data_IF_784241166271
#
_entry.id   IF_784241166271
#
_cell.length_a   1.000
_cell.length_b   1.000
_cell.length_c   1.000
_cell.angle_alpha   90.00
_cell.angle_beta   90.00
_cell.angle_gamma   90.00
#
_symmetry.space_group_name_H-M   'P 1'
#
loop_
_entity.id
_entity.type
_entity.pdbx_description
1 polymer ?
#
# COMPACT_ATOMS: atom_id res chain seq x y z
N UNK A 1 -16.52 -41.25 55.44
CA UNK A 1 -15.77 -40.64 54.21
C UNK A 1 -15.73 -41.89 53.01
N UNK A 2 -17.13 -41.57 52.17
CA UNK A 2 -16.76 -43.13 51.41
C UNK A 2 -18.53 -43.02 50.12
N UNK A 3 -18.74 -41.85 50.18
CA UNK A 3 -19.76 -41.63 49.21
C UNK A 3 -19.63 -41.00 47.85
N UNK A 4 -18.77 -40.29 47.85
CA UNK A 4 -18.25 -39.54 46.57
C UNK A 4 -17.29 -40.42 45.58
N UNK A 5 -17.15 -41.47 45.82
CA UNK A 5 -16.14 -42.20 44.76
C UNK A 5 -16.84 -43.14 43.70
N UNK A 6 -18.18 -42.80 43.93
CA UNK A 6 -19.28 -44.34 42.81
C UNK A 6 -19.80 -43.23 42.06
N UNK A 7 -19.76 -42.14 41.94
CA UNK A 7 -20.17 -41.21 40.70
C UNK A 7 -19.41 -41.08 39.32
N UNK A 8 -18.28 -41.04 39.37
CA UNK A 8 -17.43 -40.70 38.77
C UNK A 8 -17.13 -41.67 37.73
N UNK A 9 -17.30 -43.11 37.57
CA UNK A 9 -16.93 -43.90 36.83
C UNK A 9 -17.96 -43.92 36.02
N UNK A 10 -18.99 -43.51 35.69
CA UNK A 10 -20.38 -43.57 34.80
C UNK A 10 -20.39 -43.06 33.29
N UNK A 11 -20.05 -41.67 33.63
CA UNK A 11 -19.33 -40.98 32.92
C UNK A 11 -18.69 -40.69 31.70
N UNK A 12 -17.74 -41.69 31.72
CA UNK A 12 -16.42 -42.41 30.89
C UNK A 12 -16.89 -43.14 29.32
N UNK A 13 -17.82 -44.10 30.47
CA UNK A 13 -18.40 -45.26 29.12
C UNK A 13 -19.12 -44.86 27.73
N UNK A 14 -20.16 -43.74 28.53
CA UNK A 14 -20.72 -43.55 27.53
C UNK A 14 -20.49 -42.59 25.93
N UNK A 15 -19.04 -42.23 26.12
CA UNK A 15 -18.43 -41.14 25.43
C UNK A 15 -17.84 -41.76 24.29
N UNK A 16 -17.14 -42.52 24.46
CA UNK A 16 -16.26 -43.78 23.87
C UNK A 16 -16.94 -44.19 22.83
N UNK A 17 -17.86 -44.87 23.43
CA UNK A 17 -18.68 -45.90 22.27
C UNK A 17 -19.32 -45.41 20.91
N UNK A 18 -19.60 -43.75 20.48
CA UNK A 18 -20.18 -43.55 19.28
C UNK A 18 -19.19 -43.24 18.55
N UNK A 19 -17.99 -42.31 19.07
CA UNK A 19 -17.19 -42.26 18.01
C UNK A 19 -15.80 -43.56 17.66
N UNK A 20 -15.81 -44.51 18.52
CA UNK A 20 -14.90 -45.36 17.47
C UNK A 20 -15.80 -46.40 16.60
N UNK A 21 -17.15 -46.63 16.80
CA UNK A 21 -17.26 -47.51 15.76
C UNK A 21 -18.01 -47.15 14.46
N UNK A 22 -17.21 -46.13 13.12
CA UNK A 22 -17.46 -45.86 12.26
C UNK A 22 -15.92 -46.06 11.63
N UNK A 23 -15.09 -45.90 12.10
CA UNK A 23 -13.52 -45.93 11.63
C UNK A 23 -13.25 -47.68 11.22
N UNK A 24 -14.04 -48.32 11.58
CA UNK A 24 -13.12 -50.01 11.63
C UNK A 24 -13.81 -50.60 9.94
N UNK A 25 -14.40 -50.11 9.42
CA UNK A 25 -15.23 -50.59 7.95
C UNK A 25 -13.99 -50.27 6.48
N UNK A 26 -13.21 -49.19 6.96
CA UNK A 26 -12.52 -48.07 5.94
C UNK A 26 -11.21 -49.32 5.51
N UNK A 27 -11.05 -49.43 4.16
CA UNK A 27 -9.95 -50.54 3.71
C UNK A 27 -8.66 -49.51 4.17
N UNK A 28 -7.69 -50.17 4.61
CA UNK A 28 -6.19 -49.28 4.63
C UNK A 28 -5.49 -48.80 3.65
N UNK A 29 -6.02 -48.64 2.42
CA UNK A 29 -5.42 -47.74 1.40
C UNK A 29 -6.16 -46.43 1.32
N UNK A 30 -7.43 -46.11 1.93
CA UNK A 30 -7.95 -45.19 1.96
C UNK A 30 -7.38 -44.48 3.13
N UNK A 31 -7.16 -44.80 4.04
CA UNK A 31 -6.05 -44.25 5.08
C UNK A 31 -4.85 -44.16 4.41
N UNK A 32 -4.18 -44.17 3.96
CA UNK A 32 -3.05 -43.88 2.99
C UNK A 32 -2.97 -42.42 2.10
N UNK A 33 -4.61 -42.47 1.38
CA UNK A 33 -5.10 -41.54 0.14
C UNK A 33 -5.18 -40.41 1.77
N UNK A 34 -5.72 -40.65 2.28
CA UNK A 34 -6.30 -39.37 3.31
C UNK A 34 -4.90 -38.70 3.91
N UNK A 35 -3.70 -39.60 4.65
CA UNK A 35 -2.86 -38.87 4.49
C UNK A 35 -1.72 -37.94 3.87
N UNK A 36 -1.82 -38.73 2.87
CA UNK A 36 -1.22 -37.39 1.54
C UNK A 36 -2.08 -36.46 0.87
N UNK A 37 -3.37 -36.65 0.77
CA UNK A 37 -4.22 -35.71 0.75
C UNK A 37 -4.10 -34.78 1.45
N UNK A 38 -4.20 -34.74 2.94
CA UNK A 38 -3.89 -33.69 4.15
C UNK A 38 -2.60 -32.83 3.98
N UNK A 39 -1.76 -33.89 3.72
CA UNK A 39 -0.12 -33.61 3.94
C UNK A 39 -0.12 -32.43 2.75
N UNK A 40 -0.24 -32.85 1.12
CA UNK A 40 -0.12 -32.41 -0.15
C UNK A 40 -0.99 -30.93 0.53
N UNK A 41 -2.34 -31.07 0.49
CA UNK A 41 -3.37 -30.02 0.53
C UNK A 41 -2.77 -28.85 1.73
N UNK A 42 -2.33 -29.08 2.91
CA UNK A 42 -2.08 -28.25 3.52
C UNK A 42 -0.58 -27.68 2.79
N UNK A 43 0.17 -28.39 2.42
CA UNK A 43 1.61 -27.32 1.51
C UNK A 43 0.62 -26.27 0.25
N UNK A 44 0.03 -27.10 0.01
CA UNK A 44 -0.88 -26.55 -1.54
C UNK A 44 -1.48 -24.99 -0.93
N UNK A 45 -2.41 -25.76 0.34
CA UNK A 45 -2.53 -24.11 0.98
C UNK A 45 -1.86 -22.87 0.87
N UNK A 46 -0.86 -23.33 2.05
CA UNK A 46 0.02 -22.39 2.22
C UNK A 46 1.14 -21.80 1.02
N UNK A 47 1.40 -22.53 0.19
CA UNK A 47 2.10 -22.11 -1.08
C UNK A 47 0.90 -20.83 -1.46
N UNK A 48 -0.31 -21.44 -1.96
CA UNK A 48 -1.13 -20.54 -2.57
C UNK A 48 -1.63 -19.09 -1.53
N UNK A 49 -1.24 -18.93 -0.25
CA UNK A 49 -1.51 -18.19 0.39
C UNK A 49 -0.36 -17.34 0.68
N UNK A 50 1.01 -17.91 0.39
CA UNK A 50 2.18 -17.03 -0.15
C UNK A 50 2.27 -16.42 -1.18
N UNK A 51 1.85 -16.91 -2.37
CA UNK A 51 1.53 -16.66 -3.62
C UNK A 51 0.06 -15.09 -3.71
N UNK A 52 -0.79 -15.88 -3.09
CA UNK A 52 -1.64 -14.50 -2.78
C UNK A 52 -0.54 -13.52 -1.53
N UNK A 53 -0.19 -12.85 -2.44
CA UNK A 53 0.19 -11.52 -1.60
C UNK A 53 -1.03 -10.69 -0.96
N UNK A 54 -0.86 -11.00 0.29
CA UNK A 54 -2.40 -10.34 1.13
C UNK A 54 -2.34 -8.85 0.61
N UNK A 55 -3.57 -8.95 -0.18
CA UNK A 55 -4.31 -7.60 -1.29
C UNK A 55 -4.35 -6.92 -0.16
N UNK A 56 -3.56 -5.71 -0.38
CA UNK A 56 -3.47 -4.76 0.65
C UNK A 56 -3.74 -3.48 -0.57
N UNK A 57 -4.92 -3.40 -0.73
CA UNK A 57 -5.62 -2.52 -2.12
C UNK A 57 -5.38 -1.00 -1.42
N UNK A 58 -5.56 -1.01 -0.43
CA UNK A 58 -5.87 0.33 0.38
C UNK A 58 -4.73 0.92 1.56
N UNK A 59 -3.85 1.57 0.83
CA UNK A 59 -2.98 2.38 1.70
C UNK A 59 -4.14 3.04 2.23
N UNK A 60 -4.20 2.51 3.74
CA UNK A 60 -5.09 3.33 4.61
C UNK A 60 -4.54 4.76 5.46
N UNK A 61 -4.89 5.99 5.14
CA UNK A 61 -4.24 6.91 5.53
C UNK A 61 -4.06 7.15 7.03
N UNK A 62 -5.20 6.40 7.79
CA UNK A 62 -5.49 6.46 9.31
C UNK A 62 -3.86 5.29 9.79
N UNK A 63 -2.88 4.48 9.26
CA UNK A 63 -1.78 3.96 9.41
C UNK A 63 -0.77 4.39 9.66
N UNK A 64 -0.86 5.53 8.93
CA UNK A 64 0.58 5.79 8.09
C UNK A 64 1.92 6.41 9.13
N UNK A 65 1.27 7.00 10.44
CA UNK A 65 2.20 7.12 11.44
C UNK A 65 2.87 5.88 12.33
N UNK A 66 2.40 4.52 11.85
CA UNK A 66 2.79 3.56 12.56
C UNK A 66 3.51 2.96 11.70
N UNK A 67 3.42 2.49 10.24
CA UNK A 67 3.98 2.42 8.94
C UNK A 67 5.11 2.08 9.35
N UNK A 68 5.65 0.98 8.64
CA UNK A 68 7.02 0.86 8.06
C UNK A 68 7.39 2.06 7.40
N UNK A 69 8.98 2.16 7.64
CA UNK A 69 9.47 3.02 6.15
C UNK A 69 9.18 2.71 5.17
N UNK A 70 9.57 1.26 4.61
CA UNK A 70 8.94 0.46 3.50
C UNK A 70 7.75 0.70 2.90
N UNK A 71 6.76 0.46 3.71
CA UNK A 71 5.04 0.15 3.47
C UNK A 71 4.86 1.69 3.45
N UNK A 72 5.39 2.93 3.68
CA UNK A 72 5.36 4.30 3.20
C UNK A 72 5.93 4.57 1.95
N UNK A 73 7.02 4.50 1.28
CA UNK A 73 7.18 4.22 0.18
C UNK A 73 6.93 3.68 -0.75
N UNK A 74 5.89 2.31 -0.69
CA UNK A 74 5.29 1.49 -1.57
C UNK A 74 4.10 2.46 -1.54
N UNK A 75 3.49 2.70 -0.86
CA UNK A 75 1.96 3.40 -1.01
C UNK A 75 2.10 4.92 -1.39
N UNK A 76 3.34 5.65 -1.70
CA UNK A 76 3.43 6.74 -2.11
C UNK A 76 3.84 6.73 -3.78
N UNK A 77 4.63 5.25 -4.19
CA UNK A 77 4.31 4.81 -5.68
C UNK A 77 2.88 4.42 -5.91
N UNK A 78 2.11 4.07 -5.51
CA UNK A 78 0.75 3.36 -5.59
C UNK A 78 0.45 4.71 -5.96
N UNK A 79 -0.02 5.81 -5.43
CA UNK A 79 -0.22 7.70 -5.15
C UNK A 79 0.58 8.01 -6.59
N UNK A 80 1.44 8.01 -6.57
CA UNK A 80 2.14 8.65 -7.77
C UNK A 80 1.89 8.15 -9.32
N UNK A 81 1.83 6.91 -9.48
CA UNK A 81 1.71 5.78 -10.34
C UNK A 81 0.30 6.42 -11.23
N UNK A 82 -0.96 7.16 -10.50
CA UNK A 82 -2.36 7.30 -11.14
C UNK A 82 -1.48 8.60 -12.07
N UNK A 83 -0.49 9.68 -11.63
CA UNK A 83 0.03 10.92 -12.64
C UNK A 83 -0.87 11.90 -12.25
N UNK A 84 -1.76 12.04 -11.49
CA UNK A 84 -2.79 13.08 -11.42
C UNK A 84 -2.16 14.08 -10.23
N UNK A 85 -2.03 15.36 -9.96
CA UNK A 85 -1.78 16.39 -8.93
C UNK A 85 -1.92 15.78 -7.76
N UNK A 86 -2.87 15.46 -7.51
CA UNK A 86 -3.30 15.34 -6.08
C UNK A 86 -2.55 14.27 -5.63
N UNK A 87 -2.37 13.29 -6.28
CA UNK A 87 -2.04 11.63 -6.50
C UNK A 87 -0.42 12.18 -6.11
N UNK A 88 0.33 12.98 -6.74
CA UNK A 88 1.49 12.85 -6.86
C UNK A 88 2.11 13.81 -5.81
N UNK A 89 0.94 14.89 -5.32
CA UNK A 89 1.47 15.74 -3.54
C UNK A 89 1.06 14.77 -2.51
N UNK A 90 0.22 13.87 -2.57
CA UNK A 90 0.29 12.57 -1.55
C UNK A 90 1.24 12.04 -1.84
N UNK A 91 1.70 11.43 -2.59
CA UNK A 91 2.81 10.61 -2.71
C UNK A 91 4.07 11.06 -2.01
N UNK A 92 4.49 12.55 -2.31
CA UNK A 92 5.43 13.53 -1.94
C UNK A 92 5.14 13.66 -0.03
N UNK A 93 3.96 14.28 0.45
CA UNK A 93 3.74 14.29 1.26
C UNK A 93 3.99 12.79 2.30
N UNK A 94 3.73 11.32 1.72
CA UNK A 94 4.05 10.13 2.97
C UNK A 94 5.28 10.38 2.88
N UNK A 95 6.08 10.38 1.95
CA UNK A 95 7.64 9.99 2.18
C UNK A 95 8.41 11.34 2.72
N UNK A 96 8.18 12.59 2.52
CA UNK A 96 8.89 13.77 3.11
C UNK A 96 9.13 13.72 4.41
N UNK A 97 8.23 13.27 5.20
CA UNK A 97 8.36 13.03 6.29
C UNK A 97 9.43 12.18 7.18
N UNK A 98 10.04 11.53 6.33
CA UNK A 98 11.28 10.61 6.96
C UNK A 98 12.58 11.41 7.12
N UNK A 99 12.94 10.96 8.27
CA UNK A 99 13.93 11.67 8.86
C UNK A 99 15.16 11.72 7.78
N UNK A 100 16.31 12.67 8.27
CA UNK A 100 17.55 13.09 6.70
C UNK A 100 18.19 11.78 6.52
N UNK A 101 18.55 11.41 8.38
CA UNK A 101 19.31 10.66 8.60
C UNK A 101 18.95 8.91 8.02
N UNK A 102 17.67 8.53 7.59
CA UNK A 102 17.20 7.45 7.10
C UNK A 102 17.94 6.77 6.00
N UNK A 103 18.55 5.15 6.25
CA UNK A 103 19.42 4.81 4.71
C UNK A 103 18.66 5.17 3.50
N UNK A 104 17.58 4.93 3.26
CA UNK A 104 16.89 5.13 2.13
C UNK A 104 16.39 6.23 1.88
N UNK A 105 17.10 7.43 2.48
CA UNK A 105 16.95 8.82 1.96
C UNK A 105 16.98 9.90 0.81
N UNK A 106 18.40 9.23 -0.08
CA UNK A 106 18.53 9.15 -1.06
C UNK A 106 17.67 9.04 -2.09
N UNK A 107 16.98 7.63 -2.37
CA UNK A 107 15.92 6.98 -3.14
C UNK A 107 14.59 7.60 -3.12
N UNK A 108 14.49 8.48 -1.43
CA UNK A 108 13.37 9.29 -1.37
C UNK A 108 13.59 10.17 -2.18
N UNK A 109 14.84 11.35 -2.22
CA UNK A 109 14.98 12.79 -2.39
C UNK A 109 14.85 12.14 -3.87
N UNK A 110 15.36 11.60 -4.69
CA UNK A 110 14.81 11.45 -6.12
C UNK A 110 14.07 10.69 -6.60
N UNK A 111 12.96 10.34 -5.90
CA UNK A 111 11.69 10.02 -5.85
C UNK A 111 10.27 11.37 -5.96
N UNK A 112 11.17 11.92 -4.65
CA UNK A 112 10.52 13.44 -4.47
C UNK A 112 10.85 14.44 -5.94
N UNK A 113 11.87 14.40 -6.68
CA UNK A 113 12.24 14.93 -7.82
C UNK A 113 11.28 14.58 -8.75
N UNK A 114 11.73 13.87 -8.97
CA UNK A 114 10.99 13.37 -9.69
C UNK A 114 9.34 13.57 -10.15
N UNK A 115 8.55 13.25 -9.17
CA UNK A 115 7.16 13.65 -8.84
C UNK A 115 6.99 15.00 -9.09
N UNK A 116 8.09 16.18 -8.51
CA UNK A 116 7.74 17.43 -8.17
C UNK A 116 8.22 17.62 -10.08
N UNK A 117 8.94 17.06 -11.02
CA UNK A 117 8.82 17.48 -12.25
C UNK A 117 7.93 17.16 -13.03
N UNK A 118 6.99 15.83 -12.58
CA UNK A 118 6.05 15.58 -13.10
C UNK A 118 4.54 16.94 -12.78
N UNK A 119 4.77 17.03 -11.30
CA UNK A 119 3.77 18.12 -11.28
C UNK A 119 3.95 19.32 -12.01
N UNK A 120 5.09 19.80 -12.42
CA UNK A 120 5.45 21.11 -13.01
C UNK A 120 5.18 20.82 -14.55
N UNK A 121 5.00 19.38 -14.81
CA UNK A 121 4.71 18.85 -16.28
C UNK A 121 3.22 19.33 -16.20
N UNK A 122 2.36 18.66 -15.55
CA UNK A 122 0.97 19.25 -14.89
C UNK A 122 0.63 20.46 -15.48
N UNK A 123 1.38 21.32 -14.20
CA UNK A 123 1.11 22.58 -14.46
C UNK A 123 1.42 23.28 -16.06
N UNK A 124 2.35 22.87 -16.72
CA UNK A 124 2.59 23.63 -17.88
C UNK A 124 1.72 23.39 -18.90
N UNK A 125 0.70 22.04 -18.90
CA UNK A 125 -0.46 21.81 -19.29
C UNK A 125 -1.48 22.17 -19.49
N UNK A 126 -1.83 22.65 -18.25
CA UNK A 126 -2.79 23.76 -17.83
C UNK A 126 -2.74 25.15 -18.18
N UNK A 127 -0.91 25.42 -17.94
CA UNK A 127 -1.44 26.86 -19.00
C UNK A 127 -1.59 26.61 -20.26
N UNK A 128 -0.99 25.85 -20.68
CA UNK A 128 -1.39 24.91 -22.59
C UNK A 128 -3.15 25.75 -22.55
N UNK A 129 -3.48 25.05 -21.94
CA UNK A 129 -4.71 25.12 -21.95
C UNK A 129 -5.83 26.38 -21.97
N UNK A 130 -4.95 27.82 -21.78
CA UNK A 130 -5.35 28.68 -20.86
C UNK A 130 -5.56 29.38 -19.56
N UNK A 131 -4.99 27.87 -19.00
CA UNK A 131 -5.59 28.25 -17.00
C UNK A 131 -4.29 28.44 -16.41
N UNK A 132 -3.99 29.81 -16.70
CA UNK A 132 -2.86 30.36 -16.00
C UNK A 132 -2.92 30.25 -13.92
N UNK A 133 -4.00 30.41 -13.57
CA UNK A 133 -4.29 30.39 -12.64
C UNK A 133 -4.53 29.46 -12.17
N UNK A 134 -4.54 28.14 -12.96
CA UNK A 134 -4.45 26.84 -12.14
C UNK A 134 -3.06 26.71 -12.50
N UNK A 135 -2.36 26.90 -13.13
CA UNK A 135 -1.00 26.16 -13.75
C UNK A 135 0.23 26.79 -12.24
N UNK A 136 -0.15 28.46 -12.12
CA UNK A 136 0.38 28.63 -11.39
C UNK A 136 0.15 27.89 -9.52
N UNK A 137 -1.05 27.92 -9.67
CA UNK A 137 -1.53 26.70 -8.12
C UNK A 137 -0.76 25.90 -8.14
N UNK A 138 -0.49 24.81 -9.13
CA UNK A 138 -0.32 23.32 -9.04
C UNK A 138 1.49 23.86 -9.00
N UNK A 139 1.96 25.01 -10.10
CA UNK A 139 3.76 24.86 -9.56
C UNK A 139 3.77 25.25 -8.06
N UNK A 140 3.38 26.24 -7.69
CA UNK A 140 3.78 26.49 -6.69
C UNK A 140 3.39 25.58 -5.11
N UNK A 141 2.60 24.10 -5.47
CA UNK A 141 2.80 23.66 -4.50
C UNK A 141 3.91 22.20 -4.63
N UNK A 142 4.67 22.94 -5.34
CA UNK A 142 6.08 22.04 -5.69
C UNK A 142 7.06 22.13 -4.14
N UNK A 143 7.71 20.72 -3.70
CA UNK A 143 8.68 21.59 -2.30
C UNK A 143 9.49 22.57 -2.35
N UNK A 144 9.72 23.38 -1.36
CA UNK A 144 11.01 24.32 -1.74
C UNK A 144 12.05 23.60 -1.93
N UNK A 145 12.44 22.51 -1.38
CA UNK A 145 13.88 22.22 -0.85
C UNK A 145 14.13 20.79 -1.98
N UNK A 146 13.42 21.14 -3.30
CA UNK A 146 14.30 20.20 -4.68
C UNK A 146 14.37 20.91 -5.25
N UNK A 147 15.58 20.26 -6.27
CA UNK A 147 15.96 21.04 -7.47
C UNK A 147 15.30 21.67 -8.50
N UNK A 148 13.91 21.04 -8.55
CA UNK A 148 13.34 21.53 -9.93
C UNK A 148 12.47 22.62 -9.05
N UNK A 149 12.40 23.00 -7.66
CA UNK A 149 11.87 24.42 -7.26
C UNK A 149 12.30 25.65 -8.05
N UNK A 150 13.75 26.12 -8.65
CA UNK A 150 13.66 26.89 -8.99
C UNK A 150 13.42 27.09 -10.31
N UNK A 151 13.44 25.91 -11.11
CA UNK A 151 12.71 25.88 -12.33
C UNK A 151 10.87 26.34 -12.45
N UNK A 152 10.34 25.63 -11.58
CA UNK A 152 9.18 26.28 -11.51
C UNK A 152 8.83 28.02 -10.86
N UNK A 153 9.76 28.24 -10.43
CA UNK A 153 9.41 29.50 -10.15
C UNK A 153 9.85 30.43 -11.18
N UNK A 154 10.42 29.63 -11.72
CA UNK A 154 10.97 30.60 -13.75
C UNK A 154 9.90 30.73 -14.28
N UNK A 155 9.17 29.22 -13.98
CA UNK A 155 7.96 28.87 -15.39
C UNK A 155 7.06 30.07 -14.95
N UNK A 156 6.62 29.68 -13.77
CA UNK A 156 5.93 31.00 -13.38
C UNK A 156 5.72 32.43 -13.86
N UNK A 157 7.04 32.49 -13.50
CA UNK A 157 7.46 34.06 -14.55
C UNK A 157 6.91 34.23 -15.21
N UNK A 158 7.73 33.23 -16.44
CA UNK A 158 7.62 33.13 -17.76
C UNK A 158 5.91 33.35 -18.25
N UNK A 159 5.62 32.23 -18.03
CA UNK A 159 3.31 32.25 -18.08
C UNK A 159 2.85 33.15 -17.81
N UNK A 160 3.43 34.27 -16.75
CA UNK A 160 2.90 35.78 -15.94
C UNK A 160 3.04 36.33 -17.29
N UNK A 161 4.42 36.43 -17.58
CA UNK A 161 4.64 37.18 -18.76
C UNK A 161 4.12 37.19 -19.80
N UNK A 162 3.93 35.91 -20.27
CA UNK A 162 3.20 36.10 -21.41
C UNK A 162 1.97 36.30 -21.71
N UNK A 163 0.86 36.01 -20.52
CA UNK A 163 -0.47 36.64 -20.35
C UNK A 163 -0.59 37.69 -19.95
N UNK A 164 0.27 38.29 -19.59
CA UNK A 164 0.67 40.01 -19.36
C UNK A 164 0.42 40.71 -20.89
N UNK A 165 1.20 40.06 -21.74
CA UNK A 165 1.22 40.83 -23.06
C UNK A 165 0.43 40.60 -23.88
N UNK A 166 0.14 39.13 -23.82
CA UNK A 166 -1.73 38.60 -24.83
C UNK A 166 -2.76 39.53 -24.20
N UNK A 167 -2.82 39.98 -22.93
CA UNK A 167 -3.69 40.64 -22.72
C UNK A 167 -3.44 42.27 -22.89
N UNK A 168 -2.69 42.88 -23.10
CA UNK A 168 -2.24 44.18 -23.58
C UNK A 168 -2.12 44.53 -24.95
N UNK A 169 -2.35 43.01 -25.62
CA UNK A 169 -2.54 43.45 -27.29
C UNK A 169 -3.68 42.88 -27.92
N UNK A 170 -4.84 42.51 -27.35
CA UNK A 170 -6.28 42.69 -27.58
C UNK A 170 -6.80 44.14 -26.52
#
# INVERSE_FOLDING_TARGET
>A
MSIILRDFQKTDKVRKTRLQRSVSKVPWQVWIALTLIVSGGLSFIGVSLLLKLPSAPNCPKLFMPTASASLRLYCAELAANKQTFDNLLEAIELINDLPANHPLRPEIDRRIERWSLDILKLAEAAFQKGKLNEAIAIAQKIPENVIVTPIAIAKIEEWQLIWSTAVKSA
#
